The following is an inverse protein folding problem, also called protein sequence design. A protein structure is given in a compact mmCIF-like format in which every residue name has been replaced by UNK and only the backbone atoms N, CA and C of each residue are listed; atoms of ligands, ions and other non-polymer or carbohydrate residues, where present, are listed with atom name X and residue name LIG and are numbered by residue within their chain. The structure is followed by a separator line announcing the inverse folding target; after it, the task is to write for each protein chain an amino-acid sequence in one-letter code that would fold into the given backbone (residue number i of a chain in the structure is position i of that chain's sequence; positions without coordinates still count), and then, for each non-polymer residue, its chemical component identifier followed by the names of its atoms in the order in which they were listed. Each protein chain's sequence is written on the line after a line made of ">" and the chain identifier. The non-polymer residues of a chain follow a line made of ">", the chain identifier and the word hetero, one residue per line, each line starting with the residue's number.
data_IF_949429383059
#
_entry.id   IF_949429383059
#
_cell.length_a   1.000
_cell.length_b   1.000
_cell.length_c   1.000
_cell.angle_alpha   90.00
_cell.angle_beta   90.00
_cell.angle_gamma   90.00
#
_symmetry.space_group_name_H-M   'P 1'
#
loop_
_entity.id
_entity.type
_entity.pdbx_description
1 polymer ?
#
# COMPACT_ATOMS: atom_id res chain seq x y z
N UNK A 1 26.99 54.22 37.56
CA UNK A 1 26.99 52.45 37.79
C UNK A 1 25.87 51.66 37.25
N UNK A 2 24.54 52.20 37.76
CA UNK A 2 23.47 51.15 37.37
C UNK A 2 22.66 51.08 36.25
N UNK A 3 22.93 51.83 35.00
CA UNK A 3 22.79 52.29 33.87
C UNK A 3 23.21 50.78 32.80
N UNK A 4 24.30 50.15 33.34
CA UNK A 4 25.08 49.34 32.62
C UNK A 4 24.58 48.47 32.52
N UNK A 5 24.36 47.78 34.10
CA UNK A 5 23.44 46.53 34.61
C UNK A 5 21.73 46.39 34.15
N UNK A 6 21.18 47.16 33.55
CA UNK A 6 20.08 47.54 33.08
C UNK A 6 19.86 47.28 31.42
N UNK A 7 21.33 47.58 30.53
CA UNK A 7 21.51 47.62 29.48
C UNK A 7 21.89 46.23 29.16
N UNK A 8 22.32 45.32 29.91
CA UNK A 8 22.96 43.98 30.04
C UNK A 8 21.68 43.11 30.30
N UNK A 9 20.51 43.59 31.29
CA UNK A 9 19.27 42.55 31.43
C UNK A 9 18.49 42.62 30.16
N UNK A 10 18.48 43.96 29.37
CA UNK A 10 17.78 44.02 28.00
C UNK A 10 17.89 42.88 27.39
N UNK A 11 19.02 43.41 26.71
CA UNK A 11 19.87 41.79 25.73
C UNK A 11 19.79 41.03 26.30
N UNK A 12 20.03 40.47 27.41
CA UNK A 12 20.12 39.33 27.72
C UNK A 12 18.42 38.87 27.68
N UNK A 13 17.45 39.27 28.09
CA UNK A 13 16.19 39.17 27.68
C UNK A 13 15.47 39.33 26.46
N UNK A 14 15.90 39.86 25.84
CA UNK A 14 15.63 39.62 24.06
C UNK A 14 16.53 38.86 23.49
N UNK A 15 17.80 38.21 23.62
CA UNK A 15 18.56 37.38 23.16
C UNK A 15 17.65 35.59 23.68
N UNK A 16 16.90 35.95 24.94
CA UNK A 16 16.34 34.93 25.42
C UNK A 16 14.86 34.39 24.80
N UNK A 17 14.11 35.49 24.56
CA UNK A 17 13.01 35.80 23.96
C UNK A 17 13.36 35.28 22.01
N UNK A 18 13.88 35.67 21.78
CA UNK A 18 14.63 35.75 20.14
C UNK A 18 14.82 33.64 20.20
N UNK A 19 15.29 33.76 21.20
CA UNK A 19 16.06 31.41 21.32
C UNK A 19 14.43 31.11 21.22
N UNK A 20 13.95 31.31 22.42
CA UNK A 20 12.25 30.66 22.50
C UNK A 20 11.74 30.62 21.24
N UNK A 21 11.49 31.52 20.59
CA UNK A 21 10.39 32.23 19.63
C UNK A 21 11.04 30.90 18.36
N UNK A 22 12.44 31.04 18.14
CA UNK A 22 13.20 30.60 17.03
C UNK A 22 12.98 28.93 17.33
N UNK A 23 13.17 28.83 18.43
CA UNK A 23 12.86 26.73 19.09
C UNK A 23 11.83 26.91 18.59
N UNK A 24 10.64 27.33 18.76
CA UNK A 24 9.23 27.41 19.30
C UNK A 24 8.40 27.48 17.46
N UNK A 25 9.14 28.43 16.82
CA UNK A 25 8.98 28.28 15.43
C UNK A 25 9.59 27.20 14.80
N UNK A 26 10.83 26.57 14.88
CA UNK A 26 11.16 25.52 14.30
C UNK A 26 10.48 24.40 14.50
N UNK A 27 10.03 24.47 16.15
CA UNK A 27 9.06 22.97 16.07
C UNK A 27 7.80 22.96 15.68
N UNK A 28 7.12 24.07 15.85
CA UNK A 28 5.83 23.93 14.88
C UNK A 28 6.16 23.39 13.09
N UNK A 29 6.86 24.84 12.23
CA UNK A 29 7.27 24.19 11.46
C UNK A 29 7.49 22.91 10.65
N UNK A 30 8.32 22.07 11.92
CA UNK A 30 8.55 20.66 11.83
C UNK A 30 7.33 19.61 11.89
N UNK A 31 6.71 20.21 12.77
CA UNK A 31 5.29 19.40 13.23
C UNK A 31 4.57 19.39 11.64
N UNK A 32 3.71 20.75 11.72
CA UNK A 32 3.27 20.99 10.50
C UNK A 32 3.67 20.71 8.80
N UNK A 33 5.15 20.39 8.90
CA UNK A 33 5.74 19.50 7.65
C UNK A 33 5.36 18.14 7.68
N UNK A 34 5.87 17.51 9.22
CA UNK A 34 5.51 16.28 9.43
C UNK A 34 3.90 15.74 8.91
N UNK A 35 3.08 16.22 9.27
CA UNK A 35 1.75 16.65 9.03
C UNK A 35 1.31 15.89 7.80
N UNK A 36 1.89 16.84 6.76
CA UNK A 36 1.93 16.98 5.19
C UNK A 36 2.47 16.14 4.42
N UNK A 37 3.63 15.41 5.14
CA UNK A 37 4.38 14.61 4.69
C UNK A 37 3.55 13.06 4.82
N UNK A 38 2.92 13.08 6.13
CA UNK A 38 2.20 11.72 6.39
C UNK A 38 0.96 11.58 5.92
N UNK A 39 0.03 12.90 5.06
CA UNK A 39 -0.87 12.96 4.59
C UNK A 39 -0.72 12.56 3.36
N UNK A 40 0.36 13.11 2.46
CA UNK A 40 0.95 12.47 1.25
C UNK A 40 1.49 11.04 1.27
N UNK A 41 2.41 11.11 2.05
CA UNK A 41 2.57 8.81 2.30
C UNK A 41 1.60 8.52 2.37
N UNK A 42 0.73 8.71 2.61
CA UNK A 42 -0.64 7.74 2.85
C UNK A 42 -2.08 7.84 1.77
N UNK A 43 -1.86 8.99 1.09
CA UNK A 43 -2.29 9.12 -0.23
C UNK A 43 -2.00 8.46 -1.33
N UNK A 44 -0.57 8.49 -1.26
CA UNK A 44 0.17 7.18 -2.19
C UNK A 44 0.04 6.33 -2.24
N UNK A 45 -0.05 5.14 -0.81
CA UNK A 45 0.04 4.21 -0.45
C UNK A 45 -1.78 3.75 -0.87
N UNK A 46 -2.44 4.70 -0.60
CA UNK A 46 -3.95 4.17 -1.37
C UNK A 46 -4.31 4.47 -2.89
N UNK A 47 -3.45 5.38 -3.74
CA UNK A 47 -3.59 5.28 -5.18
C UNK A 47 -3.04 3.71 -5.14
N UNK A 48 -1.85 3.64 -4.56
CA UNK A 48 -0.89 2.53 -5.24
C UNK A 48 -1.92 1.42 -5.13
N UNK A 49 -2.23 1.18 -3.83
CA UNK A 49 -2.87 -0.32 -3.34
C UNK A 49 -4.71 -0.34 -4.22
N UNK A 50 -5.03 0.82 -4.50
CA UNK A 50 -5.91 0.68 -5.47
C UNK A 50 -5.42 0.41 -7.21
N UNK A 51 -4.62 0.61 -7.55
CA UNK A 51 -4.06 -0.05 -8.94
C UNK A 51 -4.01 -1.62 -8.40
N UNK A 52 -3.34 -2.22 -7.45
CA UNK A 52 -3.01 -3.58 -6.91
C UNK A 52 -4.17 -4.39 -6.97
N UNK A 53 -5.12 -3.42 -6.47
CA UNK A 53 -6.72 -4.56 -5.96
C UNK A 53 -7.18 -4.29 -7.30
N UNK A 54 -6.96 -2.84 -8.28
CA UNK A 54 -8.24 -3.95 -9.16
C UNK A 54 -7.58 -4.59 -10.22
N UNK A 55 -6.14 -4.21 -10.29
CA UNK A 55 -5.33 -5.99 -11.09
C UNK A 55 -5.38 -6.71 -10.59
N UNK A 56 -5.36 -7.13 -9.17
CA UNK A 56 -6.11 -8.13 -8.84
C UNK A 56 -6.69 -8.98 -9.16
N UNK A 57 -7.83 -8.15 -9.02
CA UNK A 57 -9.31 -8.63 -8.81
C UNK A 57 -9.88 -9.12 -10.75
N UNK A 58 -8.92 -7.78 -11.62
CA UNK A 58 -9.14 -8.70 -13.04
C UNK A 58 -7.85 -9.79 -13.34
N UNK A 59 -7.23 -10.13 -12.75
CA UNK A 59 -6.34 -10.99 -12.85
C UNK A 59 -7.39 -12.84 -12.38
N UNK A 60 -7.73 -12.31 -11.58
CA UNK A 60 -8.48 -13.58 -10.82
C UNK A 60 -9.68 -13.79 -11.99
N UNK A 61 -10.49 -12.52 -12.39
CA UNK A 61 -11.60 -13.06 -12.97
C UNK A 61 -11.27 -13.58 -14.71
N UNK A 62 -9.80 -13.48 -15.31
CA UNK A 62 -9.04 -13.89 -15.95
C UNK A 62 -8.44 -14.98 -16.06
N UNK A 63 -8.45 -15.21 -14.74
CA UNK A 63 -8.30 -17.36 -14.20
C UNK A 63 -9.17 -17.87 -14.25
N UNK A 64 -10.14 -17.39 -14.17
CA UNK A 64 -11.53 -18.23 -14.04
C UNK A 64 -11.89 -18.40 -15.69
N UNK A 65 -11.52 -17.62 -16.47
CA UNK A 65 -11.93 -18.38 -17.65
C UNK A 65 -10.68 -19.25 -18.08
N UNK A 66 -9.69 -19.56 -17.68
CA UNK A 66 -8.67 -20.54 -17.80
C UNK A 66 -9.05 -22.00 -16.79
N UNK A 67 -10.48 -21.49 -15.65
CA UNK A 67 -10.66 -23.15 -15.47
C UNK A 67 -10.37 -22.77 -13.76
N UNK A 68 -9.40 -21.56 -13.61
CA UNK A 68 -8.85 -21.33 -12.16
C UNK A 68 -9.66 -20.24 -11.11
N UNK A 69 -10.29 -20.66 -10.40
CA UNK A 69 -10.74 -19.64 -9.18
C UNK A 69 -12.64 -19.41 -9.22
N UNK A 70 -13.07 -20.43 -8.92
CA UNK A 70 -14.89 -21.05 -9.40
C UNK A 70 -15.58 -20.23 -9.02
N UNK A 71 -14.68 -18.90 -8.18
CA UNK A 71 -15.93 -17.98 -7.09
C UNK A 71 -16.21 -16.61 -8.16
N UNK A 72 -16.14 -15.90 -9.45
CA UNK A 72 -15.38 -14.89 -9.77
C UNK A 72 -16.04 -15.28 -11.22
N UNK A 73 -17.05 -14.39 -11.86
CA UNK A 73 -17.65 -14.28 -13.33
C UNK A 73 -16.59 -14.10 -14.16
N UNK A 74 -16.21 -14.98 -15.01
CA UNK A 74 -14.93 -14.85 -15.97
C UNK A 74 -15.39 -13.51 -16.85
N UNK A 75 -13.96 -13.29 -17.35
CA UNK A 75 -14.09 -11.86 -18.41
C UNK A 75 -13.17 -12.45 -19.28
N UNK A 76 -13.79 -11.69 -20.96
CA UNK A 76 -13.06 -11.46 -21.58
C UNK A 76 -11.44 -11.78 -21.99
N UNK A 77 -11.37 -12.75 -22.78
CA UNK A 77 -9.74 -13.22 -22.78
C UNK A 77 -8.96 -11.86 -23.07
N UNK A 78 -9.78 -11.49 -24.03
CA UNK A 78 -9.17 -10.20 -24.99
C UNK A 78 -9.18 -8.88 -24.41
N UNK A 79 -10.39 -8.92 -24.31
CA UNK A 79 -10.71 -7.18 -23.54
C UNK A 79 -9.72 -7.21 -22.30
N UNK A 80 -9.78 -8.28 -21.58
CA UNK A 80 -8.94 -8.11 -19.82
C UNK A 80 -7.77 -8.32 -20.27
N UNK A 81 -6.84 -8.54 -21.16
CA UNK A 81 -5.55 -8.48 -21.31
C UNK A 81 -4.94 -7.39 -22.04
N UNK A 82 -5.54 -6.49 -22.55
CA UNK A 82 -5.53 -4.94 -22.70
C UNK A 82 -6.00 -3.97 -21.47
N UNK A 83 -6.43 -4.59 -20.69
CA UNK A 83 -7.07 -3.71 -19.17
C UNK A 83 -5.99 -4.29 -18.58
N UNK A 84 -5.62 -5.48 -17.82
CA UNK A 84 -4.09 -5.88 -17.79
C UNK A 84 -3.28 -4.59 -17.37
N UNK A 85 -2.89 -4.15 -19.00
CA UNK A 85 -1.95 -3.64 -19.65
C UNK A 85 -2.07 -2.49 -19.20
N UNK A 86 -2.79 -2.27 -19.28
CA UNK A 86 -3.44 -0.61 -18.71
C UNK A 86 -3.68 -0.43 -17.20
N UNK A 87 -3.57 -1.57 -16.02
CA UNK A 87 -3.71 -1.38 -15.14
C UNK A 87 -2.31 -1.65 -14.26
N UNK A 88 -1.12 -2.40 -15.75
CA UNK A 88 0.13 -2.33 -15.00
C UNK A 88 0.76 -0.66 -15.03
N UNK A 89 0.42 -0.21 -16.60
CA UNK A 89 1.01 0.91 -16.22
C UNK A 89 0.55 1.88 -15.11
N UNK A 90 -0.58 2.12 -14.70
CA UNK A 90 -1.37 2.76 -13.30
C UNK A 90 -0.33 2.37 -12.04
N UNK A 91 -0.67 0.96 -12.05
CA UNK A 91 0.24 0.53 -10.90
C UNK A 91 1.93 0.75 -11.00
N UNK A 92 2.49 1.16 -12.13
CA UNK A 92 3.82 1.09 -12.54
C UNK A 92 4.19 2.82 -11.94
N UNK A 93 3.05 3.03 -12.31
CA UNK A 93 3.48 5.30 -12.43
C UNK A 93 2.82 5.25 -10.25
N UNK A 94 1.91 4.40 -9.65
CA UNK A 94 1.53 5.07 -8.59
C UNK A 94 2.73 4.49 -7.74
N UNK A 95 3.91 3.11 -8.09
CA UNK A 95 4.74 2.39 -7.83
C UNK A 95 5.65 3.95 -7.44
N UNK A 96 6.28 4.60 -8.18
CA UNK A 96 7.59 4.94 -8.39
C UNK A 96 6.96 6.23 -7.73
N UNK A 97 5.71 7.01 -6.91
CA UNK A 97 5.49 7.81 -5.94
C UNK A 97 6.07 6.65 -4.61
N UNK A 98 5.67 5.87 -4.46
CA UNK A 98 5.97 4.90 -3.39
C UNK A 98 7.51 4.72 -3.49
N UNK A 99 8.07 4.76 -4.09
CA UNK A 99 9.83 4.25 -4.27
C UNK A 99 10.32 5.69 -3.28
N UNK A 100 9.79 6.89 -3.90
CA UNK A 100 10.37 8.65 -3.37
C UNK A 100 9.79 8.64 -2.00
N UNK A 101 8.60 7.88 -1.54
CA UNK A 101 7.58 8.95 -0.59
C UNK A 101 7.75 7.90 0.91
N UNK A 102 7.96 6.67 0.77
CA UNK A 102 8.24 5.58 1.53
C UNK A 102 9.31 5.25 2.06
N UNK A 103 9.45 4.89 3.21
CA UNK A 103 10.88 4.62 3.82
C UNK A 103 10.93 3.09 3.39
N UNK A 104 12.52 2.54 3.59
CA UNK A 104 12.86 1.33 2.53
C UNK A 104 12.35 -0.14 3.11
N UNK A 105 12.02 0.01 4.29
CA UNK A 105 10.80 -1.47 4.31
C UNK A 105 9.83 -1.98 3.83
N UNK A 106 8.68 -0.15 3.46
CA UNK A 106 7.48 -0.55 3.05
C UNK A 106 8.21 -0.72 1.33
N UNK A 107 9.16 -0.17 1.02
CA UNK A 107 9.40 0.12 -0.76
C UNK A 107 9.86 -1.33 -0.81
N UNK A 108 10.65 -1.95 0.15
CA UNK A 108 10.78 -3.74 -0.02
C UNK A 108 10.11 -4.36 -0.35
N UNK A 109 8.70 -4.29 0.66
CA UNK A 109 7.00 -5.12 0.87
C UNK A 109 6.77 -4.42 -0.80
N UNK A 110 6.60 -3.48 -0.81
CA UNK A 110 5.61 -3.34 -2.34
C UNK A 110 6.38 -4.04 -3.66
N UNK A 111 7.61 -4.18 -3.38
CA UNK A 111 8.81 -4.75 -5.11
C UNK A 111 7.82 -5.75 -4.50
N UNK A 112 7.96 -6.22 -3.56
CA UNK A 112 7.78 -8.07 -3.04
C UNK A 112 5.93 -8.29 -3.66
N UNK A 113 5.59 -7.29 -2.94
CA UNK A 113 4.13 -7.13 -3.77
C UNK A 113 3.72 -7.10 -5.47
N UNK A 114 4.71 -6.46 -5.85
CA UNK A 114 4.33 -6.09 -7.03
C UNK A 114 4.81 -7.48 -8.29
N UNK A 115 5.95 -8.11 -7.17
CA UNK A 115 6.37 -9.51 -8.07
C UNK A 115 5.71 -10.66 -7.70
N UNK A 116 5.00 -10.78 -6.90
CA UNK A 116 3.75 -11.61 -6.40
C UNK A 116 2.70 -11.49 -7.33
N UNK A 117 1.89 -10.37 -7.66
CA UNK A 117 0.88 -9.80 -8.87
C UNK A 117 1.46 -10.32 -10.22
N UNK A 118 2.60 -9.72 -10.52
CA UNK A 118 3.29 -10.32 -12.03
C UNK A 118 3.12 -11.76 -12.04
N UNK A 119 3.82 -12.54 -11.18
CA UNK A 119 3.73 -13.50 -11.02
C UNK A 119 2.25 -14.38 -11.47
N UNK A 120 1.20 -14.02 -10.86
CA UNK A 120 -0.16 -14.23 -11.18
C UNK A 120 -0.58 -13.64 -12.61
N UNK A 121 -0.16 -12.45 -12.78
CA UNK A 121 -0.46 -11.80 -14.11
C UNK A 121 0.37 -12.69 -15.47
N UNK A 122 1.15 -13.48 -15.48
CA UNK A 122 2.05 -14.03 -16.16
C UNK A 122 1.71 -15.87 -16.49
N UNK A 123 0.65 -16.20 -15.10
CA UNK A 123 -0.09 -17.56 -15.34
C UNK A 123 -1.37 -17.22 -16.13
N UNK A 124 -2.06 -16.08 -16.01
CA UNK A 124 -3.00 -15.44 -16.81
C UNK A 124 -2.87 -14.95 -18.31
N UNK A 125 -1.72 -14.90 -18.49
CA UNK A 125 -0.87 -14.48 -19.91
C UNK A 125 -0.87 -15.74 -20.21
N UNK A 126 -0.19 -17.08 -19.54
CA UNK A 126 0.03 -17.93 -20.43
C UNK A 126 1.30 -17.97 -20.77
N UNK A 127 2.03 -17.02 -19.93
CA UNK A 127 3.54 -17.19 -20.21
C UNK A 127 4.07 -18.22 -18.92
N UNK A 128 3.73 -18.30 -17.58
CA UNK A 128 4.16 -19.76 -16.79
C UNK A 128 2.70 -20.53 -16.93
N UNK A 129 2.77 -22.11 -16.88
CA UNK A 129 1.90 -22.83 -16.62
C UNK A 129 1.93 -23.17 -15.07
N UNK A 130 0.54 -23.41 -14.89
CA UNK A 130 0.87 -23.41 -13.45
C UNK A 130 -0.57 -24.51 -13.63
N UNK A 131 -1.28 -25.42 -12.30
CA UNK A 131 -1.92 -26.16 -12.11
C UNK A 131 -2.99 -25.60 -11.37
N UNK A 132 -3.97 -25.76 -10.78
CA UNK A 132 -4.58 -25.18 -10.01
C UNK A 132 -4.52 -24.99 -8.42
N UNK A 133 -3.53 -26.06 -8.06
CA UNK A 133 -2.95 -26.15 -6.87
C UNK A 133 -1.37 -25.22 -6.90
N UNK A 134 -0.64 -24.90 -8.04
CA UNK A 134 0.21 -23.94 -8.40
C UNK A 134 -0.33 -22.66 -8.43
N UNK A 135 -1.74 -22.46 -8.72
CA UNK A 135 -2.43 -21.18 -9.22
C UNK A 135 -2.77 -20.42 -7.33
N UNK A 136 -3.18 -21.45 -6.35
CA UNK A 136 -3.53 -21.10 -5.18
C UNK A 136 -2.36 -20.69 -4.59
N UNK A 137 -1.25 -21.78 -4.67
CA UNK A 137 -0.23 -21.12 -3.55
C UNK A 137 0.33 -19.94 -4.73
N UNK A 138 -0.15 -19.48 -5.97
CA UNK A 138 0.47 -18.15 -6.33
C UNK A 138 -0.24 -17.23 -5.40
N UNK A 139 -1.45 -17.35 -5.70
CA UNK A 139 -2.44 -16.63 -4.96
C UNK A 139 -2.53 -16.22 -3.06
N UNK A 140 -2.16 -16.97 -2.97
CA UNK A 140 -1.57 -16.71 -0.96
C UNK A 140 -0.78 -16.01 -0.94
N UNK A 141 0.50 -16.45 -2.05
CA UNK A 141 1.71 -16.01 -2.06
C UNK A 141 1.36 -14.10 -2.14
N UNK A 142 0.72 -13.71 -3.05
CA UNK A 142 0.09 -12.68 -3.05
C UNK A 142 -0.69 -12.00 -1.85
N UNK A 143 -1.43 -13.03 -1.18
CA UNK A 143 -2.35 -12.29 -0.21
C UNK A 143 -1.42 -11.73 0.97
N UNK A 144 -0.49 -12.86 0.83
CA UNK A 144 0.99 -12.45 2.36
C UNK A 144 1.37 -11.15 2.14
N UNK A 145 1.91 -11.39 0.43
CA UNK A 145 2.59 -9.81 0.54
C UNK A 145 2.15 -8.83 0.49
N UNK A 146 0.55 -8.54 0.26
CA UNK A 146 -0.03 -7.55 0.27
C UNK A 146 -0.44 -7.08 2.00
N UNK A 147 -0.26 -8.20 2.87
CA UNK A 147 -0.94 -8.33 4.15
C UNK A 147 0.46 -7.55 5.05
N UNK A 148 1.81 -7.99 4.51
CA UNK A 148 2.90 -6.94 4.96
C UNK A 148 3.30 -5.97 4.61
N UNK A 149 2.87 -6.21 3.27
CA UNK A 149 2.87 -4.54 3.03
C UNK A 149 2.24 -3.27 3.32
N UNK A 150 0.40 -3.82 3.85
CA UNK A 150 -0.32 -2.92 4.96
C UNK A 150 0.37 -3.13 6.41
N UNK A 151 1.29 -3.78 6.81
CA UNK A 151 2.00 -3.79 8.26
C UNK A 151 3.27 -2.95 7.78
N UNK A 152 3.94 -2.86 6.68
CA UNK A 152 5.22 -1.95 6.71
C UNK A 152 4.34 -0.60 6.73
N UNK A 153 3.45 -0.31 6.11
CA UNK A 153 2.72 1.11 5.68
C UNK A 153 2.40 1.41 7.16
N UNK A 154 1.21 0.63 8.03
CA UNK A 154 1.37 1.26 9.17
C UNK A 154 2.47 1.31 10.19
N UNK A 155 3.41 0.79 10.18
CA UNK A 155 4.65 0.99 10.91
C UNK A 155 4.88 2.41 10.54
N UNK A 156 5.29 2.54 9.05
CA UNK A 156 5.94 3.70 8.42
C UNK A 156 4.86 4.84 8.96
N UNK A 157 3.77 4.69 9.35
CA UNK A 157 2.49 5.86 9.51
C UNK A 157 2.54 5.92 10.81
N UNK A 158 3.02 5.11 11.76
CA UNK A 158 2.96 4.90 13.22
C UNK A 158 1.12 4.76 13.53
N UNK A 159 0.54 3.73 13.02
CA UNK A 159 -0.88 3.35 13.34
C UNK A 159 -0.93 2.42 14.12
N UNK A 160 -1.36 2.15 15.37
CA UNK A 160 -1.06 1.13 16.77
C UNK A 160 -2.14 0.31 15.71
N UNK A 161 -1.89 -0.75 16.79
CA UNK A 161 -1.91 -2.22 16.48
C UNK A 161 -1.92 -3.04 15.10
N UNK A 162 -2.06 -4.36 15.50
CA UNK A 162 -1.76 -4.99 14.36
C UNK A 162 -2.75 -5.38 12.98
N UNK A 163 -2.19 -5.61 11.70
CA UNK A 163 -3.36 -5.76 10.94
C UNK A 163 -4.00 -7.06 11.37
N UNK A 164 -5.41 -6.71 11.28
CA UNK A 164 -6.25 -7.94 11.36
C UNK A 164 -5.64 -9.40 10.80
N UNK A 165 -5.64 -10.61 10.85
CA UNK A 165 -5.59 -11.76 10.13
C UNK A 165 -7.10 -11.78 8.97
N UNK A 166 -6.87 -11.57 8.13
CA UNK A 166 -7.68 -11.72 7.19
C UNK A 166 -7.83 -13.29 6.78
N UNK A 167 -9.22 -13.05 7.43
CA UNK A 167 -9.73 -14.58 7.60
C UNK A 167 -9.45 -15.30 6.24
N UNK A 168 -9.13 -16.20 6.03
CA UNK A 168 -9.36 -16.93 5.01
C UNK A 168 -11.23 -17.37 4.84
N UNK A 169 -11.44 -16.87 3.47
CA UNK A 169 -12.37 -17.34 3.08
C UNK A 169 -12.62 -18.48 3.15
N UNK A 170 -12.45 -19.59 4.21
CA UNK A 170 -12.74 -20.73 3.84
C UNK A 170 -14.30 -21.02 4.82
N UNK A 171 -15.29 -20.24 4.32
CA UNK A 171 -16.58 -20.25 4.59
C UNK A 171 -16.38 -21.82 4.09
N UNK A 172 -16.77 -22.57 5.26
CA UNK A 172 -17.49 -24.16 4.39
C UNK A 172 -18.73 -24.09 3.60
N UNK A 173 -18.91 -24.22 2.05
CA UNK A 173 -19.58 -23.93 1.46
C UNK A 173 -20.56 -25.47 1.89
N UNK A 174 -21.58 -24.71 2.41
CA UNK A 174 -23.21 -24.91 2.58
C UNK A 174 -23.39 -25.38 1.11
N UNK A 175 -23.95 -26.27 0.67
CA UNK A 175 -24.36 -26.29 -0.25
C UNK A 175 -26.22 -25.71 -0.44
N UNK A 176 -25.75 -25.35 -1.73
CA UNK A 176 -26.88 -24.53 -2.01
C UNK A 176 -27.37 -25.75 -2.51
N UNK A 177 -28.07 -26.74 -1.90
CA UNK A 177 -29.22 -27.76 -2.64
C UNK A 177 -29.83 -27.10 -3.12
N UNK A 178 -29.54 -27.80 -4.47
CA UNK A 178 -31.11 -27.71 -5.11
C UNK A 178 -32.00 -28.08 -4.56
N UNK A 179 -33.04 -27.19 -4.17
CA UNK A 179 -34.93 -27.64 -4.44
C UNK A 179 -35.25 -27.61 -5.55
N UNK A 180 -34.92 -28.37 -6.39
CA UNK A 180 -36.02 -28.23 -7.79
C UNK A 180 -36.99 -29.60 -6.71
N UNK A 181 -38.44 -29.26 -7.62
CA UNK A 181 -39.02 -28.35 -8.72
C UNK A 181 -39.75 -27.23 -8.57
#
# INVERSE_FOLDING_TARGET
>A
MNQFWTLIAVIVGGAMSYLVTWLHERRQTRRERAVRWDERRLDAHVVYLNAVSDQAMLTRRLAATRGFGHRLPAASLADGLDLLTEGEARRGVAFQVIEVLGDAATVEAAYDLNRKLWHLEWCVRGLVRVDEAGWDNAYQAFRRARTDYYARVRDELQVPGAVPAMASDDRPMVGIDQEDP
#
